data_IF_295946956153
#
_entry.id   IF_295946956153
#
_cell.length_a   1.000
_cell.length_b   1.000
_cell.length_c   1.000
_cell.angle_alpha   90.00
_cell.angle_beta   90.00
_cell.angle_gamma   90.00
#
_symmetry.space_group_name_H-M   'P 1'
#
loop_
_entity.id
_entity.type
_entity.pdbx_description
1 polymer ?
#
# COMPACT_ATOMS: atom_id res chain seq x y z
N UNK A 1 2.30 14.94 2.12
CA UNK A 1 2.19 14.07 2.59
C UNK A 1 2.35 14.15 4.41
N UNK A 2 1.80 13.26 5.46
CA UNK A 2 1.54 14.03 6.70
C UNK A 2 2.13 12.14 7.31
N UNK A 3 2.94 12.31 8.30
CA UNK A 3 3.47 11.24 9.54
C UNK A 3 2.12 11.23 10.14
N UNK A 4 1.90 9.79 10.63
CA UNK A 4 0.97 9.71 11.92
C UNK A 4 1.52 8.12 12.85
N UNK A 5 1.62 8.30 13.87
CA UNK A 5 1.47 7.11 14.57
C UNK A 5 1.12 5.39 13.93
N UNK A 6 0.29 5.48 13.03
CA UNK A 6 0.36 4.04 12.52
C UNK A 6 1.17 4.07 11.12
N UNK A 7 1.67 5.19 10.63
CA UNK A 7 2.58 5.18 9.08
C UNK A 7 2.41 6.45 8.57
N UNK A 8 3.09 6.37 7.42
CA UNK A 8 2.85 7.63 6.56
C UNK A 8 1.81 7.62 5.43
N UNK A 9 0.98 9.02 5.74
CA UNK A 9 0.21 9.33 4.61
C UNK A 9 0.03 10.05 3.98
N UNK A 10 -0.67 9.98 2.55
CA UNK A 10 -0.23 10.56 1.31
C UNK A 10 -1.34 10.62 0.08
N UNK A 11 -1.97 11.45 -0.50
CA UNK A 11 -3.11 12.17 -1.46
C UNK A 11 -2.39 12.73 -2.26
N UNK A 12 -2.18 12.05 -3.60
CA UNK A 12 -1.69 12.57 -4.52
C UNK A 12 -2.90 12.72 -5.76
N UNK A 13 -3.01 13.80 -6.54
CA UNK A 13 -3.89 13.76 -7.31
C UNK A 13 -3.77 13.95 -8.56
N UNK A 14 -3.64 12.82 -9.52
CA UNK A 14 -2.85 12.96 -11.36
C UNK A 14 -4.19 11.99 -11.95
N UNK A 15 -5.06 13.43 -11.85
CA UNK A 15 -6.74 12.86 -12.72
C UNK A 15 -7.47 11.76 -12.16
N UNK A 16 -6.76 11.00 -11.22
CA UNK A 16 -7.50 9.71 -10.03
C UNK A 16 -6.62 10.47 -8.79
N UNK A 17 -7.62 10.53 -7.26
CA UNK A 17 -7.01 10.49 -6.43
C UNK A 17 -6.35 9.37 -5.88
N UNK A 18 -5.06 9.54 -5.01
CA UNK A 18 -4.16 8.11 -4.75
C UNK A 18 -4.22 8.27 -3.48
N UNK A 19 -4.65 7.43 -2.09
CA UNK A 19 -4.19 7.65 -0.56
C UNK A 19 -2.82 6.73 -1.05
N UNK A 20 -2.01 6.85 -0.58
CA UNK A 20 -0.77 6.50 -0.07
C UNK A 20 -0.28 6.23 1.66
N UNK A 21 -0.69 4.62 1.79
CA UNK A 21 -0.19 4.59 3.44
C UNK A 21 0.51 3.31 3.59
N UNK A 22 1.71 3.65 4.14
CA UNK A 22 3.19 3.18 4.45
C UNK A 22 3.00 2.75 5.94
N UNK A 23 2.58 1.86 6.58
CA UNK A 23 2.27 1.45 8.13
C UNK A 23 3.55 1.24 8.43
N UNK A 24 3.95 1.63 9.87
CA UNK A 24 5.25 1.38 10.46
C UNK A 24 5.19 -0.10 10.97
N UNK A 25 6.51 -0.63 10.85
CA UNK A 25 6.98 -2.12 11.24
C UNK A 25 6.08 -3.03 10.20
N UNK A 26 5.63 -2.73 9.24
CA UNK A 26 4.95 -3.56 8.17
C UNK A 26 5.78 -3.81 6.88
N UNK A 27 5.63 -4.80 6.09
CA UNK A 27 6.39 -5.33 4.75
C UNK A 27 5.66 -5.22 3.86
N UNK A 28 5.14 -4.02 4.06
CA UNK A 28 3.78 -3.75 2.27
C UNK A 28 3.99 -1.82 2.70
N UNK A 29 3.47 -1.46 1.29
CA UNK A 29 3.40 -0.16 1.52
C UNK A 29 1.88 -0.16 0.48
N UNK A 30 0.60 0.64 1.02
CA UNK A 30 -0.71 0.54 0.33
C UNK A 30 -0.97 1.67 -0.66
N UNK A 31 -1.40 1.66 -1.59
CA UNK A 31 -1.84 2.61 -3.00
C UNK A 31 -3.29 2.42 -3.27
N UNK A 32 -4.32 2.78 -2.67
CA UNK A 32 -5.55 3.08 -3.15
C UNK A 32 -5.97 3.93 -4.19
N UNK A 33 -6.48 3.75 -4.91
CA UNK A 33 -7.30 4.33 -6.23
C UNK A 33 -8.22 5.23 -5.93
N UNK A 34 -8.57 5.92 -6.17
CA UNK A 34 -9.78 6.94 -6.25
C UNK A 34 -10.38 7.58 -7.58
N UNK A 35 -11.38 7.42 -8.42
CA UNK A 35 -11.88 8.12 -9.29
C UNK A 35 -12.62 9.32 -9.20
N UNK A 36 -12.83 10.55 -10.11
CA UNK A 36 -12.82 11.98 -9.80
C UNK A 36 -14.11 12.18 -9.00
N UNK A 37 -15.29 11.21 -8.79
CA UNK A 37 -16.00 10.96 -7.57
C UNK A 37 -15.73 10.23 -6.30
N UNK A 38 -15.08 10.16 -6.16
CA UNK A 38 -14.64 9.47 -4.87
C UNK A 38 -14.88 7.83 -4.53
N UNK A 39 -15.15 7.66 -5.82
CA UNK A 39 -14.82 6.15 -6.09
C UNK A 39 -14.04 4.70 -5.40
N UNK A 40 -13.83 4.03 -5.16
CA UNK A 40 -12.32 3.66 -5.19
C UNK A 40 -12.89 2.25 -5.90
N UNK A 41 -11.24 2.85 -7.11
CA UNK A 41 -10.89 2.30 -8.16
C UNK A 41 -10.44 0.17 -7.41
N UNK A 42 -9.15 0.36 -7.01
CA UNK A 42 -7.95 -0.41 -6.59
C UNK A 42 -7.07 -0.04 -5.46
N UNK A 43 -7.16 -1.25 -4.40
CA UNK A 43 -6.08 -1.31 -4.00
C UNK A 43 -4.85 -2.10 -4.01
N UNK A 44 -3.34 -1.54 -4.01
CA UNK A 44 -2.22 -2.15 -4.75
C UNK A 44 -1.38 -2.17 -3.81
N UNK A 45 -0.83 -3.29 -3.03
CA UNK A 45 -0.05 -3.41 -2.17
C UNK A 45 1.68 -3.68 -2.69
N UNK A 46 2.20 -3.24 -2.25
CA UNK A 46 3.60 -3.44 -2.61
C UNK A 46 4.42 -3.93 -1.64
N UNK A 47 4.97 -5.11 -1.96
CA UNK A 47 5.58 -5.62 -0.47
C UNK A 47 6.95 -5.62 -0.30
N UNK A 48 7.20 -5.14 0.61
CA UNK A 48 8.80 -4.36 1.19
C UNK A 48 9.09 -5.42 2.36
N UNK A 49 10.60 -5.07 2.02
CA UNK A 49 11.61 -6.03 3.32
C UNK A 49 10.94 -5.30 4.73
N UNK A 50 11.43 -4.25 4.88
CA UNK A 50 10.71 -3.15 5.69
C UNK A 50 10.15 -2.23 5.97
N UNK A 51 9.46 -1.39 6.38
CA UNK A 51 9.27 0.08 5.83
C UNK A 51 10.24 0.76 6.79
N UNK A 52 10.99 1.22 7.21
CA UNK A 52 11.73 2.15 8.08
C UNK A 52 11.74 3.71 8.26
N UNK A 53 11.37 4.27 8.86
CA UNK A 53 10.88 5.99 9.32
C UNK A 53 12.05 6.22 10.24
N UNK A 54 13.27 5.76 10.19
CA UNK A 54 14.30 6.58 11.22
C UNK A 54 14.92 7.71 10.88
N UNK A 55 14.12 8.15 9.23
CA UNK A 55 14.31 9.04 8.35
C UNK A 55 13.53 10.03 7.84
N UNK A 56 12.45 10.61 8.10
CA UNK A 56 10.94 11.31 8.07
C UNK A 56 11.18 11.95 6.97
N UNK A 57 12.19 12.20 6.53
CA UNK A 57 12.40 12.91 5.52
C UNK A 57 12.66 12.22 4.14
N UNK A 58 12.99 10.74 4.16
CA UNK A 58 13.46 10.15 3.71
C UNK A 58 13.35 8.87 3.90
N UNK A 59 11.88 7.96 3.55
CA UNK A 59 11.73 6.57 4.86
C UNK A 59 12.25 6.03 3.55
N UNK A 60 13.02 4.97 3.98
CA UNK A 60 13.72 3.70 3.45
C UNK A 60 12.68 3.10 2.88
N UNK A 61 12.04 2.27 1.94
CA UNK A 61 11.87 1.27 1.60
C UNK A 61 12.16 0.18 0.73
N UNK A 62 12.41 -1.18 0.30
CA UNK A 62 13.13 -1.69 -0.01
C UNK A 62 11.97 -2.87 -0.88
N UNK A 63 12.19 -2.68 -2.68
CA UNK A 63 10.98 -3.06 -2.90
C UNK A 63 11.59 -4.59 -2.97
N UNK A 64 10.37 -5.26 -2.74
CA UNK A 64 10.69 -7.11 -2.81
C UNK A 64 9.80 -7.92 -4.79
N UNK A 65 9.52 -6.73 -5.40
CA UNK A 65 8.94 -6.96 -6.46
C UNK A 65 7.35 -7.49 -6.52
N UNK A 66 6.91 -8.43 -5.63
CA UNK A 66 5.70 -8.96 -5.66
C UNK A 66 4.91 -7.87 -5.04
N UNK A 67 3.61 -8.05 -5.75
CA UNK A 67 2.51 -7.01 -5.68
C UNK A 67 1.26 -8.01 -4.77
N UNK A 68 0.25 -7.23 -4.62
CA UNK A 68 -1.42 -7.70 -4.11
C UNK A 68 -2.54 -6.76 -5.00
N UNK A 69 -2.89 -6.87 -6.11
CA UNK A 69 -3.55 -6.05 -6.27
C UNK A 69 -4.90 -6.32 -6.45
N UNK A 70 -5.88 -5.54 -5.65
CA UNK A 70 -7.12 -6.20 -5.02
C UNK A 70 -8.47 -4.91 -5.94
N UNK A 71 -8.70 -5.31 -6.82
CA UNK A 71 -9.35 -4.42 -7.83
C UNK A 71 -11.17 -4.94 -7.19
N UNK A 72 -11.85 -3.48 -7.24
CA UNK A 72 -12.93 -3.15 -5.79
C UNK A 72 -14.19 -4.30 -6.46
N UNK A 73 -14.30 -5.02 -5.76
CA UNK A 73 -15.64 -5.98 -6.85
C UNK A 73 -15.09 -7.39 -7.01
N UNK A 74 -13.48 -7.32 -6.86
CA UNK A 74 -12.82 -8.57 -7.33
C UNK A 74 -11.99 -9.45 -6.32
N UNK A 75 -11.40 -10.52 -6.84
CA UNK A 75 -10.59 -11.60 -6.09
C UNK A 75 -9.31 -10.81 -6.39
N UNK A 76 -8.63 -10.48 -5.19
CA UNK A 76 -7.06 -10.71 -4.94
C UNK A 76 -6.47 -11.04 -6.03
N UNK A 77 -5.22 -10.34 -6.47
CA UNK A 77 -4.24 -11.34 -7.32
C UNK A 77 -2.79 -10.74 -7.11
N UNK A 78 -2.00 -11.90 -6.65
CA UNK A 78 -0.39 -11.75 -6.79
C UNK A 78 -0.11 -11.09 -7.87
N UNK A 79 0.65 -9.79 -8.43
CA UNK A 79 1.40 -9.47 -9.12
C UNK A 79 2.70 -9.26 -9.36
N UNK A 80 3.45 -9.87 -10.54
CA UNK A 80 5.04 -9.79 -10.96
C UNK A 80 5.76 -10.72 -10.24
N UNK A 81 5.21 -11.83 -9.97
CA UNK A 81 5.72 -13.12 -9.28
C UNK A 81 6.96 -13.79 -9.96
N UNK A 82 6.80 -13.20 -11.96
CA UNK A 82 8.08 -13.57 -13.10
C UNK A 82 9.65 -12.58 -12.37
N UNK A 83 9.07 -11.46 -11.60
CA UNK A 83 10.07 -10.69 -11.55
C UNK A 83 10.84 -10.70 -9.97
N UNK A 84 9.86 -11.04 -9.28
CA UNK A 84 10.32 -11.74 -7.90
C UNK A 84 11.45 -13.09 -7.96
N UNK A 85 10.94 -14.19 -9.13
CA UNK A 85 12.13 -14.70 -9.63
C UNK A 85 13.06 -14.62 -10.12
N UNK A 86 12.78 -13.94 -11.16
CA UNK A 86 14.06 -13.16 -11.89
C UNK A 86 15.26 -12.67 -10.78
N UNK A 87 14.92 -11.58 -9.91
CA UNK A 87 15.65 -11.10 -8.85
C UNK A 87 16.35 -12.32 -8.13
N UNK A 88 15.73 -13.50 -7.75
CA UNK A 88 15.83 -14.22 -6.85
C UNK A 88 16.89 -15.03 -7.37
N UNK A 89 17.01 -15.68 -8.44
CA UNK A 89 17.78 -16.63 -9.76
C UNK A 89 18.88 -16.10 -9.74
N UNK A 90 18.68 -14.38 -9.93
CA UNK A 90 20.27 -14.03 -10.10
C UNK A 90 20.96 -13.75 -8.33
N UNK A 91 20.27 -14.29 -7.44
CA UNK A 91 21.12 -13.74 -6.67
C UNK A 91 20.58 -12.50 -5.78
N UNK A 92 19.98 -11.86 -6.16
CA UNK A 92 19.82 -10.72 -5.08
C UNK A 92 19.20 -10.50 -4.28
N UNK A 93 18.36 -11.69 -4.05
CA UNK A 93 17.47 -12.07 -2.38
C UNK A 93 17.92 -12.97 -2.59
N UNK A 94 18.03 -13.39 -0.81
CA UNK A 94 17.84 -14.94 -0.29
C UNK A 94 16.88 -15.50 -0.15
N UNK A 95 16.67 -17.02 -0.53
CA UNK A 95 15.67 -17.69 -0.16
C UNK A 95 14.54 -17.13 1.10
N UNK A 96 15.42 -17.01 2.59
CA UNK A 96 14.54 -16.26 3.03
C UNK A 96 13.20 -14.57 2.40
N UNK A 97 14.33 -14.21 1.98
CA UNK A 97 13.35 -13.39 1.37
C UNK A 97 12.42 -13.74 0.35
N UNK A 98 12.63 -14.71 -0.78
CA UNK A 98 11.54 -14.92 -1.66
C UNK A 98 9.96 -15.67 -0.88
N UNK A 99 11.06 -15.98 0.15
CA UNK A 99 9.56 -17.07 0.34
C UNK A 99 9.05 -16.39 1.74
N UNK A 100 9.83 -15.35 2.07
CA UNK A 100 8.43 -13.78 3.39
C UNK A 100 8.16 -12.95 2.22
N UNK A 101 8.06 -12.92 0.83
CA UNK A 101 7.49 -12.27 0.24
C UNK A 101 5.95 -12.54 -0.12
N UNK A 102 6.03 -13.62 -0.50
CA UNK A 102 5.41 -15.08 -0.67
C UNK A 102 4.27 -14.91 0.63
N UNK A 103 4.84 -15.11 1.64
CA UNK A 103 4.17 -15.24 3.25
C UNK A 103 3.23 -13.97 3.60
N UNK A 104 4.13 -12.82 3.13
CA UNK A 104 3.53 -11.30 2.90
C UNK A 104 1.97 -11.24 2.11
N UNK A 105 2.23 -11.69 1.21
CA UNK A 105 1.41 -11.64 0.51
C UNK A 105 -0.20 -12.36 0.42
N UNK A 106 0.39 -13.50 1.03
CA UNK A 106 -0.94 -14.69 1.40
C UNK A 106 -1.28 -13.82 2.25
N UNK A 107 -0.85 -13.56 3.50
CA UNK A 107 -1.68 -12.86 4.64
C UNK A 107 -2.19 -11.67 4.69
N UNK A 108 -1.41 -10.75 3.52
CA UNK A 108 -2.51 -9.77 2.91
C UNK A 108 -3.98 -10.06 2.30
N UNK A 109 -4.12 -10.79 1.77
CA UNK A 109 -5.21 -11.42 1.03
C UNK A 109 -5.96 -12.45 1.94
N UNK A 110 -5.67 -13.28 2.89
CA UNK A 110 -6.24 -13.80 3.93
C UNK A 110 -7.03 -12.66 4.65
N UNK A 111 -6.38 -11.81 5.27
CA UNK A 111 -6.69 -10.72 6.09
C UNK A 111 -8.05 -10.11 5.88
N UNK A 112 -7.77 -9.81 4.33
CA UNK A 112 -8.49 -9.17 3.31
C UNK A 112 -10.08 -9.85 3.49
N UNK A 113 -9.53 -11.11 2.92
CA UNK A 113 -11.31 -12.32 2.69
C UNK A 113 -11.64 -12.29 3.91
N UNK A 114 -11.36 -11.96 4.72
CA UNK A 114 -12.11 -12.17 6.56
C UNK A 114 -12.47 -11.54 7.10
N UNK A 115 -12.10 -10.17 6.75
CA UNK A 115 -12.45 -8.67 6.65
C UNK A 115 -12.33 -7.77 6.20
N UNK A 116 -13.09 -8.08 4.79
CA UNK A 116 -13.63 -7.03 4.10
C UNK A 116 -14.01 -5.88 4.10
N UNK A 117 -15.42 -5.68 5.13
CA UNK A 117 -15.77 -4.51 5.55
C UNK A 117 -15.28 -3.81 6.21
N UNK A 118 -14.31 -4.24 7.12
CA UNK A 118 -13.73 -3.61 7.65
C UNK A 118 -12.53 -2.48 7.29
N UNK A 119 -12.12 -3.21 5.96
CA UNK A 119 -10.78 -3.00 5.29
C UNK A 119 -11.56 -1.45 4.49
N UNK A 120 -12.57 -1.82 3.74
CA UNK A 120 -13.15 -0.82 3.21
C UNK A 120 -13.65 0.55 4.33
N UNK A 121 -14.23 -0.10 5.23
CA UNK A 121 -14.69 1.35 6.11
C UNK A 121 -13.33 1.61 6.48
N UNK A 122 -12.08 1.46 7.16
CA UNK A 122 -10.99 1.61 7.33
C UNK A 122 -10.69 2.71 6.23
N UNK A 123 -10.65 2.29 5.25
CA UNK A 123 -10.00 2.90 3.88
C UNK A 123 -10.48 4.11 3.54
N UNK A 124 -12.03 4.43 3.39
CA UNK A 124 -12.92 5.39 3.20
C UNK A 124 -12.59 6.03 4.32
N UNK A 125 -12.35 6.10 5.57
CA UNK A 125 -12.33 6.62 6.66
C UNK A 125 -11.50 7.45 6.85
N UNK A 126 -10.00 6.37 6.20
CA UNK A 126 -8.78 7.39 6.42
C UNK A 126 -8.96 8.33 4.66
N UNK A 127 -9.53 8.16 3.96
CA UNK A 127 -9.20 8.62 2.52
C UNK A 127 -10.07 10.01 2.92
N UNK A 128 -11.56 10.03 3.30
CA UNK A 128 -12.31 11.40 3.78
C UNK A 128 -11.23 12.29 4.58
N UNK A 129 -10.84 11.50 6.17
CA UNK A 129 -9.67 12.14 6.85
C UNK A 129 -8.62 13.20 6.14
N UNK A 130 -7.87 12.45 5.95
CA UNK A 130 -6.70 13.42 4.63
C UNK A 130 -7.37 13.94 3.81
N UNK A 131 -8.71 13.58 2.91
CA UNK A 131 -9.01 14.50 1.98
C UNK A 131 -8.71 15.54 2.09
N UNK A 132 -9.61 16.00 3.38
CA UNK A 132 -10.44 16.96 4.19
C UNK A 132 -9.50 18.12 4.58
N UNK A 133 -8.36 17.33 5.06
CA UNK A 133 -7.17 17.93 5.68
C UNK A 133 -6.50 18.71 4.79
N UNK A 134 -6.41 18.05 3.48
CA UNK A 134 -5.46 18.49 2.34
C UNK A 134 -6.41 19.91 2.19
N UNK A 135 -7.73 19.72 1.37
CA UNK A 135 -8.19 20.60 1.00
C UNK A 135 -8.29 21.90 1.90
N UNK A 136 -8.57 21.71 3.15
CA UNK A 136 -8.84 22.64 4.35
C UNK A 136 -7.19 23.81 4.27
N UNK A 137 -6.16 22.92 4.54
CA UNK A 137 -4.97 23.82 3.99
C UNK A 137 -4.72 24.46 2.74
N UNK A 138 -5.30 23.75 1.70
CA UNK A 138 -4.91 24.94 0.63
C UNK A 138 -5.91 25.84 0.53
N UNK A 139 -7.36 26.09 0.97
CA UNK A 139 -8.46 26.82 1.22
C UNK A 139 -7.76 28.34 2.18
N UNK A 140 -7.07 27.70 3.20
CA UNK A 140 -6.44 28.43 4.49
C UNK A 140 -5.61 29.39 3.87
N UNK A 141 -5.01 29.11 2.71
CA UNK A 141 -3.51 29.57 2.09
C UNK A 141 -4.55 30.52 0.89
#
# INVERSE_FOLDING_TARGET
SVDSPVGKVTIADNNYKNLIFAPKGKNWWLTVMFDDQDNLIESYFDITRTNDFSNPENPYFVDMKLDVCIPNGHEPAIMDEDELKEVYEHGLITKEDYENAYNIANKIISTYNSHKEDYYEFIYNLYNKYRNKELGNIKSK
#
